data_IF_601188127243
#
_entry.id   IF_601188127243
#
_cell.length_a   1.000
_cell.length_b   1.000
_cell.length_c   1.000
_cell.angle_alpha   90.00
_cell.angle_beta   90.00
_cell.angle_gamma   90.00
#
_symmetry.space_group_name_H-M   'P 1'
#
loop_
_entity.id
_entity.type
_entity.pdbx_description
1 polymer ?
#
# COMPACT_ATOMS: atom_id res chain seq x y z
N UNK A 1 -7.05 8.75 -21.86
CA UNK A 1 -7.48 7.34 -20.95
C UNK A 1 -8.96 7.96 -20.47
N UNK A 2 -10.23 7.06 -20.56
CA UNK A 2 -10.96 7.45 -19.69
C UNK A 2 -10.72 7.52 -18.63
N UNK A 3 -11.66 8.71 -17.82
CA UNK A 3 -11.34 8.70 -15.96
C UNK A 3 -11.65 7.98 -15.24
N UNK A 4 -12.69 6.78 -15.81
CA UNK A 4 -13.13 5.47 -15.08
C UNK A 4 -11.94 4.67 -14.98
N UNK A 5 -10.71 4.36 -15.89
CA UNK A 5 -9.99 3.82 -15.47
C UNK A 5 -8.56 4.62 -14.53
N UNK A 6 -8.39 5.62 -14.57
CA UNK A 6 -7.49 6.20 -13.61
C UNK A 6 -8.20 6.09 -12.15
N UNK A 7 -9.22 5.98 -11.64
CA UNK A 7 -10.04 5.86 -10.68
C UNK A 7 -9.91 4.99 -10.17
N UNK A 8 -10.10 3.64 -11.03
CA UNK A 8 -9.72 2.41 -10.68
C UNK A 8 -8.82 2.16 -10.00
N UNK A 9 -7.51 2.51 -10.63
CA UNK A 9 -6.60 2.81 -10.55
C UNK A 9 -6.11 3.18 -9.12
N UNK A 10 -6.42 4.67 -9.23
CA UNK A 10 -5.92 5.23 -7.69
C UNK A 10 -6.77 4.64 -6.66
N UNK A 11 -8.02 3.83 -6.82
CA UNK A 11 -8.32 3.53 -5.23
C UNK A 11 -7.84 1.59 -5.25
N UNK A 12 -7.79 0.73 -6.13
CA UNK A 12 -6.39 -0.03 -6.01
C UNK A 12 -5.19 0.30 -5.17
N UNK A 13 -4.65 1.78 -5.72
CA UNK A 13 -3.46 1.61 -5.27
C UNK A 13 -3.69 2.17 -3.71
N UNK A 14 -4.43 3.13 -3.22
CA UNK A 14 -5.16 3.35 -1.92
C UNK A 14 -5.16 2.37 -0.99
N UNK A 15 -6.00 1.47 -1.80
CA UNK A 15 -6.46 0.22 -1.03
C UNK A 15 -5.15 -0.94 -0.57
N UNK A 16 -3.98 -1.04 -1.16
CA UNK A 16 -2.85 -1.10 -1.21
C UNK A 16 -1.82 -0.33 0.19
N UNK A 17 -1.82 0.96 -0.49
CA UNK A 17 -1.39 1.77 0.53
C UNK A 17 -1.99 2.03 2.16
N UNK A 18 -2.91 2.05 2.20
CA UNK A 18 -3.18 2.44 3.79
C UNK A 18 -2.74 1.05 4.89
N UNK A 19 -3.71 0.10 4.50
CA UNK A 19 -3.27 -1.22 5.28
C UNK A 19 -1.73 -1.74 5.52
N UNK A 20 -1.00 -1.25 3.93
CA UNK A 20 0.78 -1.48 4.45
C UNK A 20 1.10 -0.57 5.11
N UNK A 21 0.85 0.69 5.05
CA UNK A 21 1.76 1.86 6.26
C UNK A 21 1.07 1.44 7.21
N UNK A 22 -0.28 1.05 7.36
CA UNK A 22 -0.62 0.75 8.80
C UNK A 22 -0.02 0.00 9.74
N UNK A 23 0.24 -1.14 8.64
CA UNK A 23 1.18 -2.53 9.08
C UNK A 23 2.49 -2.07 8.95
N UNK A 24 2.65 -1.24 8.89
CA UNK A 24 4.43 -0.93 8.87
C UNK A 24 4.55 -0.14 10.06
N UNK A 25 3.76 1.05 10.46
CA UNK A 25 3.51 1.64 11.57
C UNK A 25 3.25 0.90 12.55
N UNK A 26 2.28 0.02 12.95
CA UNK A 26 2.13 -0.73 14.14
C UNK A 26 3.41 -1.71 14.25
N UNK A 27 4.00 -2.35 13.43
CA UNK A 27 5.33 -3.12 13.49
C UNK A 27 6.58 -2.26 13.66
N UNK A 28 6.72 -1.39 13.03
CA UNK A 28 8.16 -0.91 13.48
C UNK A 28 7.91 1.25 14.22
N UNK A 29 6.85 1.24 14.21
CA UNK A 29 6.51 2.64 14.50
C UNK A 29 7.09 2.89 16.08
N UNK A 30 7.27 1.78 17.23
CA UNK A 30 7.96 2.30 18.31
C UNK A 30 9.67 2.90 17.95
N UNK A 31 10.12 1.58 17.36
CA UNK A 31 11.92 1.99 16.63
C UNK A 31 11.74 3.00 15.77
N UNK A 32 10.69 3.16 14.84
CA UNK A 32 10.59 4.52 13.99
C UNK A 32 10.52 6.12 14.64
N UNK A 33 9.89 5.61 16.27
CA UNK A 33 9.77 7.02 16.49
C UNK A 33 10.92 7.48 17.49
N UNK A 34 11.93 6.87 17.79
CA UNK A 34 13.47 7.38 17.94
C UNK A 34 14.25 7.70 17.05
N UNK A 35 13.74 8.24 15.37
CA UNK A 35 14.65 8.35 14.55
C UNK A 35 13.95 9.91 14.30
N UNK A 36 14.81 11.37 13.53
CA UNK A 36 14.18 12.30 13.40
C UNK A 36 12.81 12.05 12.01
N UNK A 37 12.22 12.89 11.82
CA UNK A 37 11.42 12.89 10.88
C UNK A 37 11.70 12.80 9.50
N UNK A 38 12.60 12.91 8.99
CA UNK A 38 13.15 12.75 7.67
C UNK A 38 13.48 11.42 7.63
N UNK A 39 14.76 10.82 8.49
CA UNK A 39 14.91 9.44 8.67
C UNK A 39 13.61 8.45 8.54
N UNK A 40 13.04 8.21 9.52
CA UNK A 40 11.74 7.67 9.32
C UNK A 40 10.98 7.47 8.08
N UNK A 41 10.48 8.78 7.81
CA UNK A 41 10.24 8.89 5.92
C UNK A 41 11.00 8.07 5.20
N UNK A 42 12.28 8.23 5.27
CA UNK A 42 12.81 7.46 3.98
C UNK A 42 12.73 5.84 4.25
N UNK A 43 12.95 5.30 5.68
CA UNK A 43 12.56 4.26 5.91
C UNK A 43 11.32 3.77 5.55
N UNK A 44 10.73 4.27 6.00
CA UNK A 44 9.08 4.21 6.00
C UNK A 44 8.56 4.02 4.33
N UNK A 45 9.28 4.71 3.84
CA UNK A 45 8.96 4.46 1.94
C UNK A 45 9.85 3.75 1.29
N UNK A 46 11.26 3.44 1.88
CA UNK A 46 12.15 2.98 0.50
C UNK A 46 11.63 0.96 1.16
N UNK A 47 10.72 0.88 2.52
CA UNK A 47 10.32 -0.67 2.10
C UNK A 47 9.05 -0.47 1.70
N UNK A 48 7.95 0.69 1.73
CA UNK A 48 6.76 0.47 1.37
C UNK A 48 6.58 0.55 -0.17
N UNK A 49 7.44 1.27 -0.92
CA UNK A 49 7.13 1.33 -2.42
C UNK A 49 7.68 -0.10 -2.89
N UNK A 50 8.47 -0.45 -2.22
CA UNK A 50 8.77 -1.86 -3.01
C UNK A 50 7.48 -3.04 -2.61
N UNK A 51 7.02 -3.08 -0.95
CA UNK A 51 6.15 -4.01 -0.90
C UNK A 51 4.83 -3.60 -1.86
N UNK A 52 4.52 -2.44 -2.33
CA UNK A 52 3.02 -1.81 -2.67
C UNK A 52 3.17 -2.67 -3.92
N UNK A 53 4.21 -2.47 -4.40
CA UNK A 53 4.53 -2.94 -6.38
C UNK A 53 4.34 -4.07 -6.41
N UNK A 54 5.14 -5.29 -5.44
CA UNK A 54 5.00 -6.70 -5.30
C UNK A 54 4.10 -7.45 -4.85
N UNK A 55 3.65 -7.00 -3.79
CA UNK A 55 3.05 -7.42 -2.75
C UNK A 55 1.37 -6.83 -2.66
N UNK A 56 1.93 -5.61 -1.97
CA UNK A 56 0.02 -4.30 -2.16
C UNK A 56 -0.62 -4.89 -3.38
N UNK A 57 -0.43 -4.05 -4.72
CA UNK A 57 -1.10 -4.28 -5.70
C UNK A 57 -1.76 -5.65 -6.51
N UNK A 58 -0.50 -6.70 -6.53
CA UNK A 58 -1.00 -8.01 -6.70
C UNK A 58 -1.99 -8.08 -5.79
N UNK A 59 -1.80 -8.42 -4.27
CA UNK A 59 -2.60 -8.50 -3.92
C UNK A 59 -3.93 -8.56 -3.47
N UNK A 60 -4.48 -6.78 -3.56
CA UNK A 60 -5.90 -6.59 -3.78
C UNK A 60 -6.34 -6.72 -5.47
N UNK A 61 -5.30 -7.19 -6.51
CA UNK A 61 -5.80 -7.20 -7.78
C UNK A 61 -6.46 -8.79 -7.63
N UNK A 62 -5.82 -9.53 -6.80
CA UNK A 62 -6.16 -10.70 -6.53
C UNK A 62 -7.58 -10.46 -5.97
N UNK A 63 -7.80 -10.27 -4.74
CA UNK A 63 -8.64 -10.11 -3.77
C UNK A 63 -10.13 -9.65 -4.76
N UNK A 64 -10.21 -8.84 -5.17
CA UNK A 64 -10.66 -8.32 -5.98
C UNK A 64 -11.33 -9.28 -7.23
N UNK A 65 -10.49 -9.99 -8.13
CA UNK A 65 -11.02 -10.59 -8.84
C UNK A 65 -11.62 -12.14 -8.34
N UNK A 66 -11.39 -12.59 -7.02
CA UNK A 66 -12.03 -13.54 -6.21
C UNK A 66 -13.35 -13.51 -6.16
N UNK A 67 -14.07 -11.64 -5.74
CA UNK A 67 -15.28 -11.30 -5.72
C UNK A 67 -16.05 -11.36 -7.13
N UNK A 68 -15.05 -10.91 -8.54
CA UNK A 68 -15.66 -10.56 -9.61
C UNK A 68 -15.95 -11.87 -10.24
N UNK A 69 -15.44 -13.01 -9.86
CA UNK A 69 -15.78 -14.45 -10.29
C UNK A 69 -17.16 -15.34 -9.77
N UNK A 70 -17.18 -14.62 -8.81
CA UNK A 70 -18.36 -15.47 -7.62
C UNK A 70 -20.07 -14.55 -8.10
N UNK A 71 -19.84 -14.43 -9.12
CA UNK A 71 -20.81 -13.08 -9.89
C UNK A 71 -21.55 -13.69 -10.55
#
# INVERSE_FOLDING_TARGET
MKTRMKLMASLKIWLAIYPSITLLLFLFGKALNTLPIYQRAFILTVVLVPFIVFIGVPLVDFIIRQFSVKR
#
